data_IF_949864555120
#
_entry.id   IF_949864555120
#
_cell.length_a   1.000
_cell.length_b   1.000
_cell.length_c   1.000
_cell.angle_alpha   90.00
_cell.angle_beta   90.00
_cell.angle_gamma   90.00
#
_symmetry.space_group_name_H-M   'P 1'
#
loop_
_entity.id
_entity.type
_entity.pdbx_description
1 polymer ?
#
# COMPACT_ATOMS: atom_id res chain seq x y z
N UNK A 1 4.85 11.69 44.67
CA UNK A 1 6.43 10.89 44.14
C UNK A 1 6.25 9.34 43.84
N UNK A 2 5.61 9.00 42.79
CA UNK A 2 5.37 7.90 42.15
C UNK A 2 5.54 7.90 40.89
N UNK A 3 6.54 7.21 40.43
CA UNK A 3 6.98 6.67 38.57
C UNK A 3 5.84 5.66 38.53
N UNK A 4 5.11 5.45 37.79
CA UNK A 4 4.27 4.36 37.13
C UNK A 4 5.28 3.91 35.74
N UNK A 5 6.02 2.70 36.06
CA UNK A 5 7.11 2.58 35.11
C UNK A 5 5.76 2.03 33.83
N UNK A 6 5.66 2.24 32.55
CA UNK A 6 5.26 2.01 31.40
C UNK A 6 5.91 0.89 30.90
N UNK A 7 4.86 -0.35 31.53
CA UNK A 7 5.70 -1.50 30.65
C UNK A 7 5.04 -1.56 28.93
N UNK A 8 6.25 -1.31 28.33
CA UNK A 8 5.93 -1.41 27.23
C UNK A 8 5.81 -3.45 26.62
N UNK A 9 4.54 -3.50 26.06
CA UNK A 9 3.93 -4.94 25.97
C UNK A 9 4.44 -4.80 24.01
N UNK A 10 6.09 -5.69 24.57
CA UNK A 10 6.06 -6.23 22.64
C UNK A 10 4.81 -7.53 22.39
N UNK A 11 4.31 -7.33 21.98
CA UNK A 11 3.29 -8.51 21.32
C UNK A 11 4.25 -9.11 20.52
N UNK A 12 5.30 -9.93 21.16
CA UNK A 12 5.89 -10.78 20.21
C UNK A 12 4.66 -11.84 19.04
N UNK A 13 4.77 -12.30 17.77
CA UNK A 13 4.01 -13.03 17.32
C UNK A 13 3.95 -14.44 18.30
N UNK A 14 2.60 -14.84 18.37
CA UNK A 14 3.39 -16.45 19.57
C UNK A 14 3.76 -17.25 18.08
N UNK A 15 4.98 -18.24 18.66
CA UNK A 15 5.05 -18.81 17.58
C UNK A 15 4.11 -19.92 17.85
N UNK A 16 3.98 -20.57 16.62
CA UNK A 16 2.77 -21.74 16.30
C UNK A 16 4.10 -22.73 16.52
N UNK A 17 3.29 -23.83 17.11
CA UNK A 17 4.06 -24.39 17.71
C UNK A 17 4.27 -25.69 16.50
N UNK A 18 5.84 -26.25 17.32
CA UNK A 18 6.27 -27.05 15.51
C UNK A 18 4.85 -28.01 15.35
N UNK A 19 4.01 -28.75 16.63
CA UNK A 19 3.43 -29.69 16.34
C UNK A 19 2.09 -29.35 15.41
N UNK A 20 1.69 -28.26 15.72
CA UNK A 20 1.09 -27.89 14.48
C UNK A 20 1.45 -27.67 13.15
N UNK A 21 2.30 -27.32 12.68
CA UNK A 21 2.98 -26.77 11.43
C UNK A 21 3.31 -28.42 11.06
N UNK A 22 3.97 -28.99 11.75
CA UNK A 22 4.45 -30.69 10.83
C UNK A 22 3.32 -31.26 10.47
N UNK A 23 2.14 -30.90 11.11
CA UNK A 23 0.74 -31.56 9.95
C UNK A 23 0.37 -30.67 9.01
N UNK A 24 1.27 -29.49 8.58
CA UNK A 24 0.59 -29.08 7.27
C UNK A 24 1.58 -30.04 6.04
N UNK A 25 0.89 -29.90 4.99
CA UNK A 25 1.81 -30.58 3.74
C UNK A 25 2.85 -30.14 3.53
N UNK A 26 4.06 -30.04 2.97
CA UNK A 26 5.33 -29.27 2.65
C UNK A 26 5.19 -29.54 0.64
N UNK A 27 5.08 -28.12 0.33
CA UNK A 27 4.68 -27.45 -0.91
C UNK A 27 5.88 -27.82 -1.53
N UNK A 28 6.76 -26.60 -1.25
CA UNK A 28 7.97 -26.73 -1.91
C UNK A 28 9.24 -26.05 -0.73
N UNK A 29 10.79 -26.31 -0.77
CA UNK A 29 11.36 -25.60 0.00
C UNK A 29 12.70 -25.61 -0.58
N UNK A 30 13.43 -24.54 -0.10
CA UNK A 30 14.63 -23.82 -0.33
C UNK A 30 16.14 -24.98 -0.74
N UNK A 31 17.00 -25.04 -1.97
CA UNK A 31 17.94 -25.77 -1.98
C UNK A 31 18.55 -25.02 -3.15
N UNK A 32 19.93 -25.15 -2.65
CA UNK A 32 20.35 -25.96 -1.19
C UNK A 32 19.51 -25.03 -0.33
N UNK A 33 19.73 -25.05 1.11
CA UNK A 33 19.82 -24.37 2.55
C UNK A 33 20.23 -23.61 2.77
N UNK A 34 20.14 -22.11 3.56
CA UNK A 34 20.87 -21.28 3.71
C UNK A 34 20.86 -20.75 4.87
N UNK A 35 21.70 -19.88 5.87
CA UNK A 35 22.16 -19.47 6.83
C UNK A 35 20.77 -18.07 7.29
N UNK A 36 19.45 -18.63 7.53
CA UNK A 36 18.57 -17.19 7.68
C UNK A 36 18.50 -16.45 8.75
N UNK A 37 19.15 -17.54 9.79
CA UNK A 37 19.03 -16.52 11.09
C UNK A 37 20.04 -16.12 11.92
N UNK A 38 21.38 -16.42 10.73
CA UNK A 38 22.41 -15.57 10.86
C UNK A 38 23.62 -16.45 12.03
N UNK A 39 23.10 -17.67 12.44
CA UNK A 39 23.70 -18.14 13.25
C UNK A 39 24.92 -18.96 13.10
N UNK A 40 25.42 -19.56 11.60
CA UNK A 40 26.06 -19.81 11.09
C UNK A 40 25.66 -21.53 10.49
N UNK A 41 24.92 -21.84 10.87
CA UNK A 41 24.12 -22.85 10.41
C UNK A 41 23.26 -22.79 9.51
N UNK A 42 22.99 -24.19 8.44
CA UNK A 42 21.98 -24.11 7.29
C UNK A 42 20.42 -24.21 7.63
N UNK A 43 19.13 -23.23 7.75
CA UNK A 43 18.41 -23.35 7.71
C UNK A 43 17.49 -23.87 6.85
N UNK A 44 15.84 -24.34 6.75
CA UNK A 44 15.21 -25.19 5.78
C UNK A 44 14.17 -24.09 5.45
N UNK A 45 13.99 -22.98 4.44
CA UNK A 45 13.01 -22.53 4.29
C UNK A 45 11.81 -23.17 3.27
N UNK A 46 10.43 -23.05 4.13
CA UNK A 46 10.00 -24.25 3.23
C UNK A 46 8.41 -23.68 3.21
N UNK A 47 7.71 -23.71 2.12
CA UNK A 47 6.13 -23.85 1.94
C UNK A 47 5.21 -24.70 2.50
N UNK A 48 4.58 -24.57 2.95
CA UNK A 48 3.64 -25.48 3.46
C UNK A 48 1.51 -25.55 3.14
N UNK A 49 1.23 -26.29 2.86
CA UNK A 49 0.09 -26.10 2.55
C UNK A 49 -1.33 -26.45 4.12
N UNK A 50 -2.16 -25.96 4.78
CA UNK A 50 -2.80 -26.04 5.39
C UNK A 50 -4.34 -26.19 5.08
N UNK A 51 -5.27 -27.45 5.58
CA UNK A 51 -6.62 -27.96 5.69
C UNK A 51 -6.51 -27.58 4.27
N UNK A 52 -8.26 -28.25 3.69
CA UNK A 52 -8.65 -29.06 2.79
C UNK A 52 -9.43 -28.24 2.01
N UNK A 53 -10.22 -26.67 2.23
CA UNK A 53 -11.20 -26.18 1.53
C UNK A 53 -10.88 -24.79 0.89
N UNK A 54 -9.82 -24.39 1.24
CA UNK A 54 -9.48 -22.93 0.28
C UNK A 54 -8.11 -22.99 0.92
N UNK A 55 -6.72 -23.05 -0.72
CA UNK A 55 -5.36 -23.06 -0.14
C UNK A 55 -4.92 -21.59 0.51
N UNK A 56 -4.82 -21.75 1.81
CA UNK A 56 -3.92 -20.72 2.32
C UNK A 56 -2.90 -21.47 2.39
N UNK A 57 -1.62 -21.17 1.59
CA UNK A 57 -0.12 -21.41 1.28
C UNK A 57 0.58 -20.87 2.87
N UNK A 58 1.27 -21.42 3.65
CA UNK A 58 1.84 -20.74 5.12
C UNK A 58 3.05 -20.92 4.50
N UNK A 59 3.72 -19.61 4.92
CA UNK A 59 5.36 -20.03 4.71
C UNK A 59 6.12 -20.23 5.91
N UNK A 60 6.12 -21.71 6.30
CA UNK A 60 7.01 -22.58 6.92
C UNK A 60 8.48 -21.94 7.45
N UNK A 61 9.19 -21.58 8.23
CA UNK A 61 10.59 -21.37 8.01
C UNK A 61 11.16 -21.89 8.77
N UNK A 62 11.61 -23.13 8.67
CA UNK A 62 12.34 -24.13 10.12
C UNK A 62 13.85 -24.23 10.05
N UNK A 63 13.75 -23.14 10.84
CA UNK A 63 15.29 -22.62 11.64
C UNK A 63 16.16 -24.21 11.95
N UNK A 64 17.22 -24.10 12.29
CA UNK A 64 17.92 -25.36 12.94
C UNK A 64 17.87 -24.91 14.24
N UNK A 65 17.95 -23.97 14.68
CA UNK A 65 17.80 -23.60 16.46
C UNK A 65 15.90 -24.10 16.95
N UNK A 66 16.28 -24.41 18.17
CA UNK A 66 14.82 -25.27 18.65
C UNK A 66 13.31 -24.04 18.67
N UNK A 67 13.95 -22.90 18.50
CA UNK A 67 12.81 -22.18 18.18
C UNK A 67 12.60 -21.35 16.54
N UNK A 68 11.40 -22.93 16.07
CA UNK A 68 10.92 -22.60 15.02
C UNK A 68 9.88 -21.60 14.74
N UNK A 69 9.93 -20.83 13.37
CA UNK A 69 9.54 -19.12 13.12
C UNK A 69 8.88 -19.65 12.33
N UNK A 70 7.34 -20.27 12.54
CA UNK A 70 6.43 -20.23 11.16
C UNK A 70 5.98 -18.51 11.12
N UNK A 71 5.98 -18.60 9.75
CA UNK A 71 5.15 -16.84 8.90
C UNK A 71 4.08 -17.65 8.78
N UNK A 72 2.89 -16.71 9.06
CA UNK A 72 1.33 -17.46 8.81
C UNK A 72 1.31 -16.24 7.57
N UNK A 73 2.11 -16.25 6.29
CA UNK A 73 1.48 -15.33 5.15
C UNK A 73 0.79 -15.84 4.21
N UNK A 74 -0.15 -15.38 3.82
CA UNK A 74 -1.22 -16.27 2.93
C UNK A 74 -0.53 -15.66 1.40
N UNK A 75 -0.11 -17.21 0.65
CA UNK A 75 0.58 -16.77 -0.52
C UNK A 75 -0.99 -16.93 -1.42
N UNK A 76 -1.73 -16.20 -1.83
CA UNK A 76 -2.69 -16.15 -2.79
C UNK A 76 -2.47 -16.27 -3.75
N UNK A 77 -2.80 -17.41 -4.72
CA UNK A 77 -3.15 -17.35 -6.02
C UNK A 77 -3.84 -16.21 -6.66
N UNK A 78 -3.73 -15.90 -7.96
CA UNK A 78 -4.35 -14.98 -8.62
C UNK A 78 -6.25 -14.99 -8.25
N UNK A 79 -6.48 -14.00 -8.28
CA UNK A 79 -7.71 -13.80 -8.09
C UNK A 79 -8.65 -13.93 -9.21
N UNK A 80 -8.01 -13.84 -10.43
CA UNK A 80 -8.98 -14.41 -12.21
C UNK A 80 -7.61 -15.06 -12.62
N UNK A 81 -6.98 -15.51 -12.59
CA UNK A 81 -5.98 -15.78 -13.77
C UNK A 81 -6.53 -17.59 -14.57
N UNK A 82 -7.53 -17.60 -14.11
CA UNK A 82 -8.62 -18.93 -15.11
C UNK A 82 -7.43 -20.10 -14.57
N UNK A 83 -8.40 -20.95 -13.39
CA UNK A 83 -7.08 -21.82 -13.14
C UNK A 83 -6.76 -23.07 -13.76
N UNK A 84 -6.55 -23.29 -15.13
CA UNK A 84 -6.38 -24.39 -15.90
C UNK A 84 -4.88 -25.18 -15.54
N UNK A 85 -3.79 -24.42 -15.02
CA UNK A 85 -2.85 -24.86 -15.09
C UNK A 85 -1.43 -24.91 -13.86
N UNK A 86 -1.11 -25.92 -13.37
CA UNK A 86 -0.43 -26.30 -11.99
C UNK A 86 0.22 -25.41 -11.63
N UNK A 87 -0.14 -25.18 -10.08
CA UNK A 87 0.10 -24.35 -9.34
C UNK A 87 2.26 -25.00 -9.43
N UNK A 88 3.18 -23.98 -9.08
CA UNK A 88 4.12 -23.74 -9.15
C UNK A 88 4.90 -23.44 -7.54
N UNK A 89 5.10 -23.42 -6.86
CA UNK A 89 6.17 -23.06 -5.96
C UNK A 89 7.38 -22.71 -5.95
N UNK A 90 8.18 -22.10 -6.36
CA UNK A 90 9.29 -21.62 -5.68
C UNK A 90 10.01 -21.33 -4.50
N UNK A 91 11.59 -21.71 -4.07
CA UNK A 91 11.94 -21.09 -2.98
C UNK A 91 12.73 -21.04 -2.96
N UNK A 92 13.59 -19.84 -3.10
CA UNK A 92 14.75 -19.22 -3.06
C UNK A 92 15.40 -19.01 -1.66
N UNK A 93 16.52 -19.35 -1.11
CA UNK A 93 17.16 -18.69 0.03
C UNK A 93 18.41 -18.08 -0.04
N UNK A 94 19.14 -17.45 0.72
CA UNK A 94 19.80 -16.92 0.76
C UNK A 94 20.43 -16.31 2.09
N UNK A 95 21.33 -16.23 2.43
CA UNK A 95 22.19 -15.48 4.16
C UNK A 95 21.17 -14.50 4.62
N UNK A 96 20.31 -14.57 5.49
CA UNK A 96 19.39 -13.42 6.00
C UNK A 96 18.13 -13.26 5.09
N UNK A 97 17.55 -13.82 4.19
CA UNK A 97 16.47 -13.78 3.32
C UNK A 97 15.95 -14.82 2.64
N UNK A 98 14.69 -14.96 2.33
CA UNK A 98 13.94 -16.08 1.80
C UNK A 98 13.06 -15.36 0.75
N UNK A 99 12.54 -16.10 -0.64
CA UNK A 99 11.84 -15.38 -1.40
C UNK A 99 11.29 -16.71 -2.10
N UNK A 100 10.13 -16.30 -1.50
CA UNK A 100 8.84 -17.38 -2.40
C UNK A 100 8.44 -16.95 -3.32
N UNK A 101 8.34 -17.76 -4.59
CA UNK A 101 7.48 -17.31 -5.43
C UNK A 101 5.71 -18.38 -5.69
N UNK A 102 4.99 -18.35 -6.34
CA UNK A 102 4.19 -18.82 -6.66
C UNK A 102 3.70 -18.62 -8.25
N UNK A 103 4.19 -19.32 -9.13
CA UNK A 103 3.23 -19.64 -10.77
C UNK A 103 1.91 -20.18 -11.04
N UNK A 104 1.16 -19.25 -11.91
CA UNK A 104 0.58 -20.24 -12.66
C UNK A 104 -0.75 -19.56 -13.54
N UNK A 105 -1.61 -20.28 -14.16
CA UNK A 105 -2.47 -19.71 -14.98
C UNK A 105 -2.52 -20.31 -16.19
N UNK A 106 -2.83 -19.77 -17.15
CA UNK A 106 -3.30 -20.57 -18.99
C UNK A 106 -3.02 -20.12 -20.16
N UNK A 107 -4.02 -18.72 -19.96
CA UNK A 107 -3.51 -18.02 -21.62
C UNK A 107 -2.73 -16.90 -20.85
N UNK A 108 -3.50 -16.29 -19.55
CA UNK A 108 -1.93 -15.41 -19.02
C UNK A 108 -1.74 -16.44 -17.77
N UNK A 109 -0.02 -16.57 -17.76
CA UNK A 109 0.76 -16.68 -17.08
C UNK A 109 1.11 -15.64 -15.63
N UNK A 110 0.47 -15.82 -14.60
CA UNK A 110 1.06 -15.28 -13.63
C UNK A 110 2.11 -15.64 -12.54
N UNK A 111 3.21 -14.67 -12.02
CA UNK A 111 3.69 -15.09 -11.14
C UNK A 111 3.43 -14.35 -9.44
N UNK A 112 3.56 -14.81 -8.74
CA UNK A 112 3.06 -13.82 -7.22
C UNK A 112 4.59 -14.07 -6.71
N UNK A 113 5.33 -13.15 -5.87
CA UNK A 113 6.69 -13.31 -5.11
C UNK A 113 6.27 -12.54 -3.91
N UNK A 114 6.93 -12.85 -2.57
CA UNK A 114 7.24 -12.20 -1.87
C UNK A 114 8.58 -12.28 -1.04
N UNK A 115 9.29 -11.30 -0.19
CA UNK A 115 10.80 -11.42 -0.11
C UNK A 115 10.61 -11.49 1.78
N UNK A 116 11.03 -12.39 2.59
CA UNK A 116 11.11 -12.09 3.69
C UNK A 116 12.54 -11.80 4.40
N UNK A 117 13.13 -11.18 5.45
CA UNK A 117 13.95 -10.87 5.71
C UNK A 117 14.04 -11.20 7.31
N UNK A 118 14.95 -11.90 7.83
CA UNK A 118 15.24 -12.02 9.18
C UNK A 118 15.85 -10.66 9.83
N UNK A 119 14.85 -10.19 10.66
CA UNK A 119 15.47 -8.95 11.47
C UNK A 119 15.07 -9.18 12.82
N UNK A 120 16.26 -9.02 14.04
CA UNK A 120 15.74 -8.45 15.48
C UNK A 120 14.67 -9.82 15.98
N UNK A 121 15.25 -10.97 15.54
CA UNK A 121 14.64 -12.60 16.12
C UNK A 121 13.81 -12.57 15.12
N UNK A 122 13.13 -12.38 14.27
CA UNK A 122 11.82 -12.64 13.57
C UNK A 122 12.20 -12.35 12.00
N UNK A 123 11.09 -13.05 11.39
CA UNK A 123 10.81 -12.49 9.78
C UNK A 123 9.95 -12.03 9.18
N UNK A 124 10.46 -10.53 8.34
CA UNK A 124 9.86 -9.79 8.04
C UNK A 124 9.18 -9.35 6.23
N UNK A 125 8.20 -9.48 6.44
CA UNK A 125 7.83 -8.75 4.93
C UNK A 125 8.85 -7.74 4.23
N UNK A 126 9.75 -7.51 3.27
CA UNK A 126 11.05 -6.67 2.70
C UNK A 126 9.80 -6.08 1.39
N UNK A 127 9.69 -7.05 1.08
CA UNK A 127 9.17 -6.42 -0.31
C UNK A 127 7.81 -8.14 -0.60
N UNK A 128 6.93 -7.12 -2.03
CA UNK A 128 6.25 -8.31 -2.69
C UNK A 128 6.21 -7.98 -4.26
N UNK A 129 6.05 -8.84 -5.08
CA UNK A 129 5.87 -8.53 -6.42
C UNK A 129 4.82 -9.31 -7.27
N UNK A 130 4.58 -9.35 -8.24
CA UNK A 130 3.06 -9.77 -9.21
C UNK A 130 4.10 -9.11 -10.16
N UNK A 131 3.41 -10.32 -11.42
CA UNK A 131 3.33 -10.35 -12.79
C UNK A 131 2.81 -11.14 -13.82
N UNK A 132 1.82 -11.14 -14.75
CA UNK A 132 1.31 -11.18 -15.60
C UNK A 132 1.82 -10.78 -16.99
N UNK A 133 1.36 -12.22 -17.58
CA UNK A 133 2.27 -12.22 -19.41
C UNK A 133 1.07 -12.77 -19.96
N UNK A 134 0.27 -11.77 -21.03
CA UNK A 134 -0.66 -12.65 -22.20
C UNK A 134 0.44 -13.79 -22.65
N UNK A 135 -0.15 -14.98 -22.88
CA UNK A 135 0.79 -15.62 -23.68
C UNK A 135 0.64 -16.04 -25.11
N UNK A 136 -0.17 -15.38 -25.34
CA UNK A 136 -0.59 -15.00 -26.87
C UNK A 136 0.08 -13.90 -27.37
N UNK A 137 -0.01 -12.66 -26.72
CA UNK A 137 0.58 -11.69 -27.20
C UNK A 137 2.04 -11.20 -26.79
N UNK A 138 2.69 -11.78 -25.24
CA UNK A 138 3.84 -11.73 -25.03
C UNK A 138 3.69 -10.25 -24.39
N UNK A 139 2.71 -9.62 -24.47
CA UNK A 139 2.55 -8.56 -23.55
C UNK A 139 2.81 -8.66 -21.60
N UNK A 140 3.57 -8.03 -20.87
CA UNK A 140 3.79 -9.01 -19.76
C UNK A 140 3.02 -7.11 -19.04
N UNK A 141 2.70 -7.81 -17.55
CA UNK A 141 2.76 -6.15 -16.44
C UNK A 141 3.59 -6.75 -15.65
N UNK A 142 4.22 -6.20 -14.63
CA UNK A 142 5.01 -6.49 -13.62
C UNK A 142 4.78 -5.38 -12.13
N UNK A 143 4.41 -5.32 -11.17
CA UNK A 143 4.45 -4.82 -9.74
C UNK A 143 5.28 -5.20 -9.22
N UNK A 144 5.61 -4.14 -8.02
CA UNK A 144 6.12 -4.66 -6.95
C UNK A 144 6.50 -4.03 -5.93
N UNK A 145 6.20 -4.20 -4.62
CA UNK A 145 6.90 -3.40 -3.63
C UNK A 145 7.54 -3.17 -2.76
N UNK A 146 8.19 -2.35 -2.69
CA UNK A 146 9.78 -2.76 -1.27
C UNK A 146 9.28 -1.73 0.25
N UNK A 147 9.57 -2.58 0.71
CA UNK A 147 9.04 -2.33 2.59
C UNK A 147 10.63 -1.86 3.38
N UNK A 148 10.45 -0.56 2.98
CA UNK A 148 12.04 0.60 3.13
C UNK A 148 11.59 1.59 4.31
N UNK A 149 12.60 1.61 5.42
CA UNK A 149 11.99 3.36 6.10
C UNK A 149 10.85 3.57 6.15
N UNK A 150 10.18 2.51 6.83
CA UNK A 150 8.73 2.85 7.17
C UNK A 150 7.87 3.75 5.95
N UNK A 151 8.40 3.07 4.73
CA UNK A 151 7.61 3.95 3.24
C UNK A 151 7.03 1.79 2.36
N UNK A 152 6.16 1.65 2.10
CA UNK A 152 6.09 1.02 1.18
C UNK A 152 6.26 1.60 -0.21
N UNK A 153 7.16 1.55 -1.51
CA UNK A 153 7.86 2.20 -2.26
C UNK A 153 7.22 1.12 -3.75
N UNK A 154 6.04 1.73 -4.37
CA UNK A 154 5.41 0.28 -5.47
C UNK A 154 6.11 0.98 -6.71
N UNK A 155 6.13 0.21 -7.66
CA UNK A 155 6.05 0.43 -8.92
C UNK A 155 5.34 -0.61 -9.58
N UNK A 156 5.06 -0.32 -10.91
CA UNK A 156 4.51 -0.93 -11.69
C UNK A 156 4.83 -0.74 -13.39
N UNK A 157 5.26 -2.04 -14.08
CA UNK A 157 5.80 -1.60 -15.62
C UNK A 157 4.51 -2.32 -16.53
N UNK A 158 4.66 -1.73 -17.46
CA UNK A 158 4.12 -2.23 -18.59
C UNK A 158 4.52 -3.01 -19.89
N UNK A 159 5.00 -3.68 -20.09
CA UNK A 159 5.63 -3.76 -21.67
C UNK A 159 4.80 -4.48 -22.44
N UNK A 160 4.27 -3.82 -23.65
CA UNK A 160 4.06 -3.67 -24.92
C UNK A 160 4.32 -5.28 -25.33
N UNK A 161 3.42 -5.96 -26.16
CA UNK A 161 3.58 -7.13 -27.23
C UNK A 161 4.57 -6.98 -28.16
N UNK A 162 4.19 -5.67 -28.86
CA UNK A 162 4.25 -5.21 -30.00
C UNK A 162 6.31 -4.40 -30.03
N UNK A 163 6.58 -4.36 -28.80
CA UNK A 163 8.39 -3.74 -28.64
C UNK A 163 7.63 -2.37 -28.62
N UNK A 164 6.73 -1.93 -28.59
CA UNK A 164 6.25 -0.30 -28.57
C UNK A 164 6.44 -0.14 -26.44
N UNK A 165 6.46 1.56 -26.51
CA UNK A 165 7.54 1.93 -25.16
C UNK A 165 6.76 1.56 -24.09
N UNK A 166 7.83 1.19 -23.07
CA UNK A 166 7.24 0.44 -21.96
C UNK A 166 6.86 1.82 -20.95
N UNK A 167 5.90 1.95 -20.35
CA UNK A 167 4.86 2.47 -19.41
C UNK A 167 5.77 2.12 -18.05
N UNK A 168 5.74 2.82 -17.19
CA UNK A 168 6.31 2.52 -15.79
C UNK A 168 5.48 4.35 -15.02
N UNK A 169 5.17 3.01 -13.81
CA UNK A 169 4.62 4.39 -12.94
C UNK A 169 5.79 3.95 -11.27
N UNK A 170 5.48 5.30 -10.50
CA UNK A 170 6.23 4.59 -9.39
C UNK A 170 5.18 5.33 -8.08
N UNK A 171 4.94 4.70 -6.97
CA UNK A 171 4.51 5.80 -6.35
C UNK A 171 4.93 5.21 -4.56
N UNK A 172 3.91 5.95 -3.49
CA UNK A 172 4.13 5.08 -2.05
C UNK A 172 2.88 4.96 -1.91
N UNK A 173 2.87 3.82 -1.61
CA UNK A 173 1.58 3.07 -0.57
C UNK A 173 0.70 4.19 0.27
N UNK A 174 -0.57 4.07 0.26
CA UNK A 174 -1.09 4.74 1.86
C UNK A 174 -1.77 3.31 2.47
N UNK A 175 -1.97 3.38 3.64
CA UNK A 175 -2.25 2.05 4.21
C UNK A 175 -3.23 2.80 5.26
N UNK A 176 -4.74 2.79 5.67
CA UNK A 176 -5.55 2.82 6.34
C UNK A 176 -5.36 2.15 7.76
N UNK A 177 -5.34 2.70 8.82
CA UNK A 177 -4.94 2.31 10.36
C UNK A 177 -6.47 2.40 10.85
N UNK A 178 -6.83 1.64 11.49
CA UNK A 178 -8.14 0.88 12.00
C UNK A 178 -7.84 1.83 13.66
N UNK A 179 -9.00 2.78 13.94
CA UNK A 179 -8.83 3.54 15.53
C UNK A 179 -9.14 2.42 15.94
N UNK A 180 -8.36 2.10 16.81
CA UNK A 180 -9.16 1.43 18.40
C UNK A 180 -9.36 0.20 18.42
N UNK A 181 -9.54 -0.70 16.78
CA UNK A 181 -9.66 -2.08 16.58
C UNK A 181 -8.22 -2.69 17.14
N UNK A 182 -8.14 -4.20 17.68
CA UNK A 182 -7.14 -4.82 17.71
C UNK A 182 -6.06 -4.60 15.90
N UNK A 183 -4.74 -4.00 16.13
CA UNK A 183 -4.31 -4.04 14.93
C UNK A 183 -3.86 -5.47 14.82
N UNK A 184 -4.26 -5.95 13.53
CA UNK A 184 -4.89 -7.45 13.23
C UNK A 184 -4.07 -8.64 13.93
N UNK A 185 -4.81 -8.50 14.95
CA UNK A 185 -4.14 -10.03 15.98
C UNK A 185 -4.43 -10.97 14.69
N UNK A 186 -3.36 -12.09 14.90
CA UNK A 186 -3.35 -13.26 14.05
C UNK A 186 -2.79 -12.62 12.00
N UNK A 187 -1.33 -13.10 12.26
CA UNK A 187 -0.62 -13.39 10.86
C UNK A 187 -0.60 -12.45 10.04
N UNK A 188 -1.59 -11.39 10.00
CA UNK A 188 -2.53 -10.99 8.80
C UNK A 188 -1.53 -9.90 8.36
N UNK A 189 -0.16 -10.18 6.80
CA UNK A 189 -0.23 -9.41 6.02
C UNK A 189 -0.26 -7.66 6.25
N UNK A 190 0.32 -7.06 6.95
CA UNK A 190 0.41 -5.41 7.58
C UNK A 190 1.87 -5.51 8.14
N UNK A 191 2.74 -4.48 7.23
CA UNK A 191 4.11 -4.27 7.42
C UNK A 191 4.05 -3.32 8.75
N UNK A 192 4.08 -3.67 9.87
CA UNK A 192 3.97 -3.33 11.41
C UNK A 192 4.55 -1.88 11.42
N UNK A 193 5.04 -1.33 10.83
CA UNK A 193 5.67 0.37 10.85
C UNK A 193 5.15 1.15 9.84
N UNK A 194 3.90 1.02 8.73
CA UNK A 194 3.59 1.77 7.45
C UNK A 194 2.47 2.47 7.99
N UNK A 195 2.35 2.75 9.66
CA UNK A 195 0.80 3.70 9.35
C UNK A 195 1.42 5.15 9.03
N UNK A 196 2.43 5.73 8.54
CA UNK A 196 2.65 6.91 8.02
C UNK A 196 3.19 7.16 6.64
N UNK A 197 2.93 7.58 5.84
CA UNK A 197 4.18 7.89 4.21
C UNK A 197 4.71 8.69 4.72
N UNK A 198 5.90 8.90 4.62
CA UNK A 198 6.76 10.12 4.26
C UNK A 198 6.71 10.33 2.92
N UNK A 199 7.00 11.75 2.22
CA UNK A 199 6.92 12.15 1.10
C UNK A 199 8.18 13.42 1.41
N UNK A 200 9.46 13.31 0.51
CA UNK A 200 10.48 13.97 1.19
C UNK A 200 11.41 13.91 0.05
N UNK A 201 11.52 13.76 -1.06
CA UNK A 201 12.00 13.13 -2.27
C UNK A 201 11.72 13.81 -3.65
N UNK A 202 12.58 13.87 -4.21
CA UNK A 202 12.70 14.21 -5.61
C UNK A 202 12.01 13.61 -6.53
N UNK A 203 11.97 12.29 -6.38
CA UNK A 203 10.95 11.70 -7.67
C UNK A 203 9.94 11.77 -7.80
N UNK A 204 9.34 11.79 -6.73
CA UNK A 204 7.82 12.46 -6.74
C UNK A 204 7.60 14.03 -6.60
N UNK A 205 8.59 14.72 -7.25
CA UNK A 205 8.09 15.92 -7.71
C UNK A 205 7.54 15.81 -8.81
N UNK A 206 6.22 16.67 -9.01
CA UNK A 206 5.47 16.72 -10.30
C UNK A 206 6.28 17.64 -11.03
N UNK A 207 6.59 17.16 -12.49
CA UNK A 207 7.53 17.81 -13.18
C UNK A 207 6.84 19.14 -14.24
N UNK A 208 7.27 20.04 -14.46
CA UNK A 208 6.77 21.02 -14.86
C UNK A 208 6.49 22.45 -13.89
N UNK A 209 6.05 21.97 -13.02
CA UNK A 209 5.27 23.29 -11.76
C UNK A 209 6.72 23.02 -10.08
N UNK A 210 7.42 22.90 -10.05
CA UNK A 210 8.32 22.59 -9.36
C UNK A 210 9.79 23.40 -9.11
N UNK A 211 10.05 23.91 -8.33
CA UNK A 211 11.07 24.59 -7.70
C UNK A 211 12.17 23.65 -6.96
N UNK A 212 11.35 22.73 -5.92
CA UNK A 212 11.66 21.93 -5.22
C UNK A 212 13.34 22.00 -5.58
N UNK A 213 14.14 22.12 -4.02
CA UNK A 213 15.37 21.85 -3.83
C UNK A 213 16.13 21.12 -2.62
N UNK A 214 15.09 20.90 -1.85
CA UNK A 214 14.94 20.19 -0.65
C UNK A 214 14.17 19.53 0.51
N UNK A 215 14.01 18.78 1.30
CA UNK A 215 13.28 18.37 2.21
C UNK A 215 12.47 19.30 2.81
N UNK A 216 13.43 20.37 3.16
CA UNK A 216 13.03 21.59 4.43
C UNK A 216 12.55 23.11 3.71
N UNK A 217 12.61 22.69 2.66
CA UNK A 217 11.71 23.52 1.74
C UNK A 217 10.45 22.77 1.42
N UNK A 218 9.80 21.60 0.63
CA UNK A 218 8.74 21.22 1.17
C UNK A 218 8.54 19.90 1.16
N UNK A 219 8.37 19.00 2.14
CA UNK A 219 7.99 17.54 2.39
C UNK A 219 6.53 17.29 2.96
N UNK A 220 6.04 16.44 2.77
CA UNK A 220 4.67 16.03 4.09
C UNK A 220 4.97 14.32 4.59
N UNK A 221 3.92 14.29 5.44
CA UNK A 221 3.20 12.73 5.57
C UNK A 221 2.23 12.87 5.75
N UNK A 222 1.59 11.44 5.18
CA UNK A 222 0.02 10.93 4.98
C UNK A 222 0.28 9.92 6.15
N UNK A 223 -1.22 10.57 7.56
CA UNK A 223 -1.37 9.36 7.68
C UNK A 223 -3.23 8.99 7.18
N UNK A 224 -3.39 7.51 7.44
CA UNK A 224 -5.04 7.53 6.68
C UNK A 224 -5.44 6.75 7.75
N UNK A 225 -6.35 6.65 8.56
CA UNK A 225 -6.95 5.92 9.59
C UNK A 225 -8.43 5.73 9.24
N UNK A 226 -9.28 4.73 9.73
CA UNK A 226 -10.58 4.48 9.73
C UNK A 226 -11.44 4.07 10.98
N UNK A 227 -12.48 5.39 11.18
CA UNK A 227 -13.41 4.91 12.44
C UNK A 227 -14.78 4.56 11.98
N UNK A 228 -15.34 3.54 11.99
CA UNK A 228 -15.96 2.65 11.46
C UNK A 228 -16.44 3.44 10.11
N UNK A 229 -17.46 4.04 9.59
CA UNK A 229 -17.65 4.43 7.87
C UNK A 229 -17.08 5.69 7.61
N UNK A 230 -16.18 6.47 8.76
CA UNK A 230 -15.41 7.41 8.15
C UNK A 230 -13.73 7.10 8.01
N UNK A 231 -13.52 7.80 7.13
CA UNK A 231 -11.85 7.49 6.65
C UNK A 231 -11.37 9.09 7.26
N UNK A 232 -10.11 9.18 8.03
CA UNK A 232 -9.51 10.19 7.93
C UNK A 232 -8.10 10.59 7.54
N UNK A 233 -8.10 11.12 6.48
CA UNK A 233 -6.53 12.00 6.08
C UNK A 233 -5.84 13.03 7.12
N UNK A 234 -4.97 12.39 7.81
CA UNK A 234 -3.92 13.56 8.30
C UNK A 234 -2.85 13.87 7.55
N UNK A 235 -2.72 14.74 7.02
CA UNK A 235 -1.35 14.94 5.63
C UNK A 235 -0.81 16.47 7.15
N UNK A 236 0.64 15.98 6.98
CA UNK A 236 1.36 17.04 7.98
C UNK A 236 2.39 17.28 7.17
N UNK A 237 2.51 18.67 6.49
CA UNK A 237 3.21 19.06 5.71
C UNK A 237 4.22 20.69 6.51
N UNK A 238 5.11 20.06 5.83
CA UNK A 238 6.53 20.74 5.87
C UNK A 238 7.15 22.17 5.05
N UNK A 239 6.54 23.58 5.13
CA UNK A 239 6.48 24.69 4.02
C UNK A 239 7.03 25.81 4.98
N UNK A 240 8.61 26.48 4.54
CA UNK A 240 8.95 27.34 5.20
C UNK A 240 8.05 28.25 4.82
N UNK A 241 7.26 29.07 4.04
CA UNK A 241 5.98 30.06 3.87
C UNK A 241 4.83 29.81 3.46
N UNK A 242 3.81 29.48 4.20
CA UNK A 242 2.48 28.71 4.50
C UNK A 242 1.62 30.36 4.05
N UNK A 243 1.32 30.38 2.41
CA UNK A 243 0.63 31.21 1.54
C UNK A 243 -0.99 30.47 1.90
N UNK A 244 -1.51 31.63 2.21
CA UNK A 244 -3.52 30.90 2.56
C UNK A 244 -4.26 31.79 1.31
N UNK A 245 -5.02 31.12 0.20
CA UNK A 245 -5.91 31.62 -0.38
C UNK A 245 -6.87 32.50 0.18
N UNK A 246 -6.88 34.05 -0.51
CA UNK A 246 -7.82 34.69 -0.49
C UNK A 246 -9.05 34.43 -1.42
N UNK A 247 -10.29 34.97 -1.18
CA UNK A 247 -11.26 35.26 -2.01
C UNK A 247 -11.21 36.73 -2.85
N UNK A 248 -10.49 37.61 -2.42
CA UNK A 248 -10.56 38.91 -2.92
C UNK A 248 -9.31 38.93 -3.85
N UNK A 249 -8.41 38.36 -4.17
CA UNK A 249 -7.30 38.84 -5.27
C UNK A 249 -7.78 37.03 -6.15
N UNK A 250 -8.17 37.86 -7.13
CA UNK A 250 -9.13 37.01 -8.58
C UNK A 250 -7.17 36.02 -9.00
N UNK A 251 -7.28 34.83 -8.72
CA UNK A 251 -6.62 34.19 -9.71
C UNK A 251 -5.44 33.77 -8.61
N UNK A 252 -4.75 34.37 -7.56
CA UNK A 252 -3.77 33.59 -6.70
C UNK A 252 -4.46 32.57 -5.65
N UNK A 253 -4.16 31.39 -5.74
CA UNK A 253 -4.04 30.24 -5.02
C UNK A 253 -3.04 29.83 -4.31
N UNK A 254 -3.41 30.07 -2.60
CA UNK A 254 -2.38 29.41 -1.95
C UNK A 254 -2.06 28.00 -1.85
N UNK A 255 -1.31 27.78 -0.71
CA UNK A 255 -0.83 26.54 -0.70
C UNK A 255 -2.15 25.39 -0.54
N UNK A 256 -2.01 24.06 -0.89
CA UNK A 256 -3.01 23.14 -1.16
C UNK A 256 -2.73 21.89 -1.38
N UNK A 257 -4.11 21.12 -0.89
CA UNK A 257 -3.71 19.84 -1.25
C UNK A 257 -5.05 19.61 -2.34
N UNK A 258 -4.44 18.31 -3.23
CA UNK A 258 -5.31 17.63 -3.63
C UNK A 258 -5.42 16.00 -3.50
N UNK A 259 -6.57 15.48 -3.43
CA UNK A 259 -7.13 14.05 -3.04
C UNK A 259 -7.31 13.69 -4.18
N UNK A 260 -7.02 12.68 -5.44
CA UNK A 260 -7.21 12.10 -6.68
C UNK A 260 -7.35 10.56 -5.80
N UNK A 261 -8.96 10.28 -6.53
CA UNK A 261 -8.92 8.40 -6.46
C UNK A 261 -9.89 7.96 -7.72
N UNK A 262 -9.74 6.95 -7.85
CA UNK A 262 -10.30 5.78 -9.05
C UNK A 262 -10.68 4.80 -8.54
N UNK A 263 -12.26 4.77 -8.52
CA UNK A 263 -12.51 3.37 -7.88
C UNK A 263 -13.31 2.81 -9.25
N UNK A 264 -12.88 2.82 -10.64
CA UNK A 264 -12.73 2.24 -12.06
C UNK A 264 -12.12 1.20 -12.65
N UNK A 265 -10.92 1.69 -11.82
CA UNK A 265 -9.75 0.26 -12.19
C UNK A 265 -9.81 -0.74 -11.48
N UNK A 266 -10.02 -1.62 -12.21
CA UNK A 266 -8.85 -2.96 -12.09
C UNK A 266 -7.56 -2.84 -11.71
N UNK A 267 -6.98 -2.84 -10.42
CA UNK A 267 -5.27 -2.39 -10.07
C UNK A 267 -4.59 -3.37 -11.30
N UNK A 268 -4.91 -4.52 -10.95
CA UNK A 268 -4.23 -5.54 -11.45
C UNK A 268 -4.52 -6.02 -13.15
N UNK A 269 -6.02 -6.11 -13.55
CA UNK A 269 -5.90 -6.97 -14.99
C UNK A 269 -6.70 -5.68 -15.82
N UNK A 270 -6.64 -4.08 -15.59
CA UNK A 270 -7.34 -3.63 -17.03
C UNK A 270 -6.49 -3.23 -18.27
N UNK A 271 -5.85 -4.92 -18.88
CA UNK A 271 -5.46 -5.39 -19.38
C UNK A 271 -4.30 -4.39 -19.82
N UNK A 272 -3.03 -5.11 -20.63
CA UNK A 272 -2.03 -4.59 -21.46
C UNK A 272 -1.91 -3.69 -21.93
N UNK A 273 -2.65 -2.41 -21.54
CA UNK A 273 -3.22 -1.16 -21.73
C UNK A 273 -3.13 -0.24 -20.76
N UNK A 274 -2.39 0.62 -20.13
CA UNK A 274 -2.38 1.68 -19.27
C UNK A 274 -3.84 2.51 -19.39
N UNK A 275 -3.74 2.86 -18.02
CA UNK A 275 -5.35 3.51 -17.92
C UNK A 275 -4.60 5.40 -18.11
N UNK A 276 -4.46 6.17 -19.14
CA UNK A 276 -3.48 7.14 -18.79
C UNK A 276 -4.28 8.81 -18.66
N UNK A 277 -5.64 7.89 -18.80
CA UNK A 277 -6.56 9.61 -19.08
C UNK A 277 -7.55 9.40 -17.83
N UNK A 278 -7.73 10.59 -16.73
CA UNK A 278 -9.19 9.75 -16.05
C UNK A 278 -10.67 9.96 -16.47
N UNK A 279 -11.10 8.65 -16.36
CA UNK A 279 -12.38 8.59 -16.64
C UNK A 279 -13.65 9.16 -15.35
N UNK A 280 -14.48 10.41 -16.00
CA UNK A 280 -15.40 11.05 -15.52
C UNK A 280 -17.00 10.00 -14.24
N UNK A 281 -16.64 9.27 -14.48
CA UNK A 281 -17.53 7.68 -14.22
C UNK A 281 -17.23 7.52 -12.67
N UNK A 282 -15.44 7.41 -12.43
CA UNK A 282 -14.66 6.37 -11.36
C UNK A 282 -13.92 7.43 -10.94
N UNK A 283 -12.97 8.15 -11.61
CA UNK A 283 -11.47 8.99 -11.09
C UNK A 283 -12.73 10.24 -10.43
N UNK A 284 -12.01 10.86 -9.52
CA UNK A 284 -12.54 11.58 -8.61
C UNK A 284 -11.15 13.21 -7.90
N UNK A 285 -10.99 13.64 -8.48
CA UNK A 285 -9.71 14.93 -8.41
C UNK A 285 -10.46 15.80 -7.40
N UNK A 286 -10.06 16.10 -6.18
CA UNK A 286 -10.75 17.50 -5.37
C UNK A 286 -9.14 18.19 -4.59
N UNK A 287 -9.60 19.50 -4.74
CA UNK A 287 -8.96 20.61 -4.15
C UNK A 287 -9.15 20.78 -2.90
N UNK A 288 -8.40 20.96 -2.04
CA UNK A 288 -8.64 21.63 -0.51
C UNK A 288 -7.46 22.71 -0.67
N UNK A 289 -8.19 23.73 -0.33
CA UNK A 289 -7.56 25.06 -0.08
C UNK A 289 -7.86 25.89 1.23
N UNK A 290 -6.37 26.32 1.53
CA UNK A 290 -6.25 26.83 3.04
C UNK A 290 -6.62 28.21 2.95
N UNK A 291 -7.60 28.37 3.78
CA UNK A 291 -8.20 29.91 4.32
C UNK A 291 -7.84 30.20 5.48
N UNK A 292 -8.07 31.52 5.70
CA UNK A 292 -7.88 32.05 6.97
C UNK A 292 -9.04 31.69 8.08
N UNK A 293 -8.71 31.35 9.53
CA UNK A 293 -9.11 30.85 10.63
C UNK A 293 -9.48 29.53 10.36
N UNK A 294 -8.63 28.19 10.11
CA UNK A 294 -8.62 27.09 10.00
C UNK A 294 -9.85 26.77 9.23
N UNK A 295 -10.08 27.26 8.61
CA UNK A 295 -11.60 26.85 7.40
C UNK A 295 -10.48 26.17 5.64
N UNK A 296 -11.55 25.77 5.28
CA UNK A 296 -10.76 25.27 4.12
C UNK A 296 -12.08 25.47 2.86
N UNK A 297 -11.57 25.78 1.52
CA UNK A 297 -12.27 25.93 0.19
C UNK A 297 -12.37 24.24 -0.60
N UNK A 298 -13.34 23.26 -0.24
CA UNK A 298 -13.27 22.21 -1.17
C UNK A 298 -13.81 22.51 -2.12
N UNK A 299 -13.09 22.00 -3.71
CA UNK A 299 -13.69 22.22 -4.91
C UNK A 299 -13.49 21.01 -5.86
N UNK A 300 -13.99 20.61 -6.65
CA UNK A 300 -14.27 19.35 -7.43
C UNK A 300 -13.17 19.91 -8.86
N UNK A 301 -11.73 18.82 -8.62
CA UNK A 301 -11.39 19.32 -9.80
C UNK A 301 -11.83 18.26 -10.74
N UNK A 302 -12.07 17.29 -10.67
CA UNK A 302 -12.39 16.19 -11.37
C UNK A 302 -13.54 15.40 -11.54
N UNK A 303 -14.65 15.34 -12.28
CA UNK A 303 -15.46 15.79 -13.53
C UNK A 303 -15.54 17.39 -12.76
N UNK A 304 -15.12 18.40 -13.39
CA UNK A 304 -15.44 20.14 -13.27
C UNK A 304 -16.63 20.60 -12.73
N UNK A 305 -17.73 19.65 -13.53
CA UNK A 305 -19.16 19.57 -13.62
C UNK A 305 -19.53 19.00 -12.45
N UNK A 306 -19.37 17.91 -12.10
CA UNK A 306 -19.61 16.88 -11.04
C UNK A 306 -20.06 17.67 -9.62
N UNK A 307 -21.29 16.81 -8.74
CA UNK A 307 -21.54 17.26 -7.45
C UNK A 307 -20.51 17.00 -6.21
N UNK A 308 -19.98 17.91 -5.42
CA UNK A 308 -19.02 17.95 -4.95
C UNK A 308 -18.88 17.02 -4.12
N UNK A 309 -17.96 15.85 -3.81
CA UNK A 309 -18.46 15.30 -2.73
C UNK A 309 -18.53 15.30 -1.67
N UNK A 310 -18.81 14.47 -0.57
CA UNK A 310 -19.42 14.68 0.68
C UNK A 310 -18.28 14.41 1.67
N UNK A 311 -17.20 15.38 1.61
CA UNK A 311 -16.04 15.50 2.59
C UNK A 311 -15.76 17.20 2.98
N UNK A 312 -15.59 16.65 4.49
CA UNK A 312 -14.58 17.77 5.21
C UNK A 312 -13.56 18.02 5.36
N UNK A 313 -12.62 19.12 5.29
CA UNK A 313 -11.32 19.60 5.88
C UNK A 313 -11.23 20.74 6.56
N UNK A 314 -10.40 20.92 7.61
CA UNK A 314 -9.98 22.00 8.62
C UNK A 314 -8.28 21.70 8.36
N UNK A 315 -7.97 22.70 8.63
CA UNK A 315 -6.64 23.25 8.68
C UNK A 315 -5.93 23.50 9.74
N UNK A 316 -5.05 23.28 10.59
CA UNK A 316 -3.98 24.70 11.27
C UNK A 316 -2.54 24.57 11.03
N UNK A 317 -1.96 25.77 11.56
CA UNK A 317 -0.36 26.04 11.04
C UNK A 317 0.33 25.44 12.17
N UNK A 318 1.37 25.20 12.01
CA UNK A 318 2.34 24.26 12.89
C UNK A 318 3.58 25.01 12.70
N UNK A 319 4.50 24.38 13.94
CA UNK A 319 5.79 24.90 13.71
C UNK A 319 6.61 25.04 12.86
N UNK A 320 6.28 24.33 11.89
CA UNK A 320 7.27 23.93 10.61
C UNK A 320 5.86 24.42 9.19
N UNK A 321 5.31 24.46 9.31
CA UNK A 321 4.07 24.24 8.24
C UNK A 321 2.91 24.23 8.59
N UNK A 322 2.05 23.61 8.38
CA UNK A 322 0.46 23.28 8.50
C UNK A 322 -0.24 21.84 8.70
N UNK A 323 -1.01 21.63 9.43
CA UNK A 323 -1.89 20.09 8.78
C UNK A 323 -2.73 20.62 8.45
N UNK A 324 -3.50 19.15 7.54
CA UNK A 324 -4.79 18.91 6.99
C UNK A 324 -5.29 17.79 7.63
N UNK A 325 -6.76 18.45 8.14
CA UNK A 325 -7.71 17.14 8.22
C UNK A 325 -8.38 17.04 7.50
N UNK A 326 -8.66 15.44 6.87
CA UNK A 326 -9.93 15.33 5.63
C UNK A 326 -10.37 14.25 6.58
N UNK A 327 -11.94 14.56 6.28
CA UNK A 327 -12.54 13.67 6.67
C UNK A 327 -14.04 12.98 5.40
N UNK A 328 -13.86 11.95 5.04
CA UNK A 328 -14.97 11.84 3.93
C UNK A 328 -15.16 10.13 4.75
N UNK A 329 -16.64 10.03 3.77
CA UNK A 329 -17.22 8.33 3.98
C UNK A 329 -16.43 7.52 3.27
N UNK A 330 -16.08 6.37 3.88
CA UNK A 330 -14.83 5.24 2.89
C UNK A 330 -15.95 5.14 1.98
N UNK A 331 -17.37 5.07 1.41
CA UNK A 331 -17.80 4.56 0.55
C UNK A 331 -17.76 5.82 -0.49
N UNK A 332 -16.97 6.44 -0.27
CA UNK A 332 -16.71 7.73 -1.23
C UNK A 332 -15.29 7.04 -2.14
N UNK A 333 -14.89 5.97 -1.43
CA UNK A 333 -13.40 5.41 -2.41
C UNK A 333 -13.79 4.04 -2.36
N UNK A 334 -14.81 3.51 -2.51
CA UNK A 334 -15.15 2.18 -2.40
C UNK A 334 -16.22 2.09 -3.76
N UNK A 335 -15.59 1.72 -4.77
CA UNK A 335 -16.55 1.39 -6.00
C UNK A 335 -16.71 -0.63 -6.14
N UNK A 336 -17.63 -0.96 -7.23
CA UNK A 336 -18.05 -1.91 -7.13
C UNK A 336 -16.87 -3.11 -7.96
N UNK A 337 -15.99 -2.26 -8.45
CA UNK A 337 -14.54 -2.50 -9.18
C UNK A 337 -13.73 -3.05 -8.31
N UNK A 338 -13.62 -2.27 -6.87
CA UNK A 338 -12.57 -2.56 -6.00
C UNK A 338 -12.49 -3.71 -5.67
N UNK A 339 -11.03 -4.51 -5.68
CA UNK A 339 -10.93 -5.98 -5.76
C UNK A 339 -10.18 -5.68 -4.22
N UNK A 340 -10.59 -7.10 -3.44
CA UNK A 340 -9.45 -7.77 -2.32
C UNK A 340 -7.77 -7.79 -2.75
N UNK A 341 -7.07 -7.10 -2.17
CA UNK A 341 -6.16 -6.72 -1.72
C UNK A 341 -5.43 -8.48 -2.34
N UNK A 342 -4.32 -8.78 -3.12
CA UNK A 342 -3.81 -9.79 -3.09
C UNK A 342 -3.10 -10.65 -1.74
N UNK A 343 -3.11 -10.15 -0.54
CA UNK A 343 -3.07 -10.76 0.68
C UNK A 343 -4.14 -10.74 1.50
N UNK A 344 -5.58 -10.97 0.47
CA UNK A 344 -7.13 -11.19 0.86
C UNK A 344 -7.51 -10.00 1.60
N UNK A 345 -7.19 -9.24 2.18
CA UNK A 345 -6.33 -8.37 3.76
C UNK A 345 -7.83 -6.74 3.34
N UNK A 346 -8.12 -6.67 2.46
CA UNK A 346 -9.19 -5.12 2.20
C UNK A 346 -9.32 -4.93 0.52
N UNK A 347 -9.96 -3.86 0.36
CA UNK A 347 -10.01 -3.01 -0.89
C UNK A 347 -8.99 -2.18 -1.54
N UNK A 348 -8.78 -2.17 -2.61
CA UNK A 348 -7.89 -1.55 -3.20
C UNK A 348 -8.25 -0.44 -3.85
N UNK A 349 -7.64 0.69 -3.84
CA UNK A 349 -8.13 1.86 -4.67
C UNK A 349 -6.83 2.56 -5.22
N UNK A 350 -7.14 3.17 -6.33
CA UNK A 350 -5.95 3.90 -7.17
C UNK A 350 -6.11 5.37 -6.52
N UNK A 351 -5.23 5.53 -5.78
CA UNK A 351 -4.92 6.98 -5.06
C UNK A 351 -3.61 7.88 -5.13
N UNK A 352 -3.72 9.34 -4.86
CA UNK A 352 -3.24 10.06 -4.51
C UNK A 352 -2.88 11.58 -3.73
N UNK A 353 -1.91 11.50 -3.28
CA UNK A 353 -2.45 12.99 -2.64
C UNK A 353 -1.43 14.03 -2.92
N UNK A 354 -1.59 15.00 -3.55
CA UNK A 354 0.03 16.17 -3.66
C UNK A 354 -0.18 17.21 -3.01
N UNK A 355 0.42 17.46 -2.88
CA UNK A 355 0.69 18.85 -1.55
C UNK A 355 1.55 20.23 -2.79
N UNK A 356 0.58 21.03 -3.04
CA UNK A 356 1.06 22.27 -3.50
C UNK A 356 1.38 23.63 -2.93
N UNK A 357 2.49 23.94 -2.81
CA UNK A 357 3.55 25.00 -2.33
C UNK A 357 3.46 26.16 -2.98
N UNK A 358 3.37 27.37 -2.41
CA UNK A 358 3.37 28.96 -3.28
C UNK A 358 3.95 29.56 -2.88
N UNK A 359 5.10 29.80 -2.75
CA UNK A 359 5.85 31.29 -2.19
C UNK A 359 5.62 32.68 -2.71
N UNK A 360 6.01 33.18 -1.56
CA UNK A 360 5.66 34.82 -2.10
C UNK A 360 6.87 35.34 -2.96
N UNK A 361 6.04 35.68 -3.93
CA UNK A 361 6.49 36.01 -4.88
C UNK A 361 7.69 35.58 -5.81
N UNK A 362 7.56 33.82 -5.63
CA UNK A 362 7.80 33.32 -7.36
C UNK A 362 6.97 33.06 -8.04
N UNK A 363 6.90 32.85 -9.00
CA UNK A 363 6.37 32.77 -10.28
C UNK A 363 6.03 30.75 -10.65
N UNK A 364 6.81 30.30 -9.89
CA UNK A 364 6.77 28.49 -10.00
C UNK A 364 6.13 27.93 -8.52
N UNK A 365 5.35 27.39 -8.51
CA UNK A 365 4.96 26.46 -7.47
C UNK A 365 5.70 25.50 -7.36
N UNK A 366 5.88 24.69 -6.31
CA UNK A 366 6.33 23.47 -5.53
C UNK A 366 5.56 22.89 -5.06
N UNK A 367 5.61 21.56 -5.70
CA UNK A 367 4.65 20.25 -6.05
C UNK A 367 5.33 19.06 -5.74
N UNK A 368 4.87 18.03 -4.77
CA UNK A 368 4.82 16.62 -4.00
C UNK A 368 3.96 15.82 -4.18
N UNK A 369 4.30 14.90 -4.53
CA UNK A 369 2.90 13.93 -4.77
C UNK A 369 3.36 12.45 -3.71
N UNK A 370 2.52 11.49 -3.53
CA UNK A 370 2.77 10.42 -2.89
C UNK A 370 2.56 9.53 -4.19
N UNK A 371 3.03 9.95 -5.46
CA UNK A 371 3.48 9.23 -6.70
C UNK A 371 4.31 9.91 -7.75
N UNK A 372 4.83 9.68 -8.77
CA UNK A 372 5.25 10.27 -9.67
C UNK A 372 4.45 10.01 -11.03
N UNK A 373 3.48 11.46 -10.85
CA UNK A 373 2.59 12.35 -11.72
C UNK A 373 2.65 12.88 -12.93
N UNK A 374 2.80 11.92 -14.27
CA UNK A 374 3.48 12.79 -15.25
C UNK A 374 1.71 13.61 -16.27
N UNK A 375 0.66 13.16 -16.03
CA UNK A 375 -0.98 13.17 -16.37
C UNK A 375 -1.42 13.27 -15.02
N UNK A 376 -1.75 14.65 -14.64
CA UNK A 376 -2.83 14.45 -13.57
C UNK A 376 -3.88 14.15 -13.55
N UNK A 377 -4.52 12.93 -12.74
CA UNK A 377 -6.22 12.51 -12.46
C UNK A 377 -5.44 10.80 -13.32
N UNK A 378 -4.63 10.65 -14.20
CA UNK A 378 -4.30 9.20 -14.78
C UNK A 378 -4.19 8.01 -13.72
N UNK A 379 -5.29 7.20 -13.61
CA UNK A 379 -5.31 6.28 -12.11
C UNK A 379 -4.21 4.86 -12.79
N UNK A 380 -3.06 5.09 -13.98
CA UNK A 380 -1.76 3.90 -14.10
C UNK A 380 -0.92 4.39 -13.19
N UNK A 381 -0.63 5.97 -13.11
CA UNK A 381 -0.24 6.55 -12.67
C UNK A 381 -0.32 6.90 -10.87
N UNK A 382 -1.49 6.99 -10.25
CA UNK A 382 -1.56 6.71 -9.06
C UNK A 382 -1.02 5.57 -8.41
N UNK A 383 -0.63 5.88 -7.31
CA UNK A 383 -0.55 4.78 -5.73
C UNK A 383 -1.89 4.07 -5.03
N UNK A 384 -1.51 3.56 -4.25
CA UNK A 384 -2.60 2.29 -3.82
C UNK A 384 -2.74 2.85 -2.01
N UNK A 385 -4.38 3.00 -2.30
CA UNK A 385 -5.00 3.13 -1.05
C UNK A 385 -5.25 1.59 -0.31
N UNK A 386 -4.80 1.07 0.67
CA UNK A 386 -5.29 0.12 1.33
C UNK A 386 -5.97 0.06 2.00
N UNK A 387 -7.65 0.24 1.73
CA UNK A 387 -8.75 0.01 2.68
C UNK A 387 -8.66 -0.97 3.69
N UNK A 388 -8.43 -1.93 3.88
CA UNK A 388 -7.62 -3.15 4.80
C UNK A 388 -9.37 -3.65 5.09
N UNK A 389 -9.35 -4.78 5.72
CA UNK A 389 -10.78 -5.53 5.81
C UNK A 389 -11.26 -4.67 7.37
N UNK A 390 -12.25 -4.16 7.72
CA UNK A 390 -13.21 -4.23 8.74
C UNK A 390 -13.84 -5.34 8.67
N UNK A 391 -12.97 -6.16 9.79
CA UNK A 391 -13.45 -7.57 10.85
C UNK A 391 -14.39 -6.46 11.85
N UNK A 392 -15.51 -6.62 11.45
CA UNK A 392 -16.40 -6.35 12.59
C UNK A 392 -16.22 -6.72 13.92
N UNK A 393 -15.80 -6.14 15.04
CA UNK A 393 -15.54 -6.92 16.55
C UNK A 393 -16.79 -7.91 17.07
N UNK A 394 -16.84 -9.09 16.73
CA UNK A 394 -17.93 -9.58 16.97
C UNK A 394 -18.09 -11.39 15.99
N UNK A 395 -16.98 -11.74 15.05
CA UNK A 395 -16.96 -12.91 14.46
C UNK A 395 -15.45 -13.03 14.86
N UNK A 396 -14.72 -13.35 15.79
CA UNK A 396 -14.17 -14.52 16.47
C UNK A 396 -14.86 -16.08 16.69
N UNK A 397 -15.47 -16.46 15.11
CA UNK A 397 -15.17 -17.85 15.56
C UNK A 397 -14.11 -18.62 16.25
N UNK A 398 -14.58 -18.87 17.26
CA UNK A 398 -13.78 -19.92 17.92
C UNK A 398 -13.59 -21.44 17.34
N UNK A 399 -12.46 -21.44 17.08
CA UNK A 399 -11.93 -22.93 16.43
C UNK A 399 -12.36 -23.75 17.32
N UNK A 400 -13.08 -24.52 17.20
CA UNK A 400 -13.57 -25.88 18.19
C UNK A 400 -14.61 -26.17 18.21
N UNK A 401 -15.99 -25.87 17.65
CA UNK A 401 -17.13 -26.24 17.78
C UNK A 401 -17.49 -27.21 16.74
N UNK A 402 -17.19 -28.39 16.44
CA UNK A 402 -18.14 -29.34 15.65
C UNK A 402 -19.39 -29.41 15.34
N UNK A 403 -20.04 -29.70 14.53
CA UNK A 403 -21.65 -29.54 14.76
C UNK A 403 -22.04 -31.15 14.78
N UNK A 404 -22.90 -31.26 16.04
CA UNK A 404 -23.61 -32.51 16.30
C UNK A 404 -24.68 -33.01 15.68
#
# INVERSE_FOLDING_TARGET
>A
MHCALAFAIVLAAAPVSLEEAVHDERVACAQPPADLDGDGRPDLGCVTRRGDDEPRHVVVVLASSPQTLALDVPLLGCPRCGGALGLSVEVDAVPGMLNVRERGGSREEWTRGISLAYRSGTFHVVGDSYAVVDRATKAEVEMGTAYEKGNARSHRILRPADGGETSTAYWLDLYVDPDGGPSPAHGAFSPPHLVETVVDRADYVIEGDSSWSNPDDLSFVVRVRSSGPQLRFGIDVKDDDVQLSSVSQKGRVGDRVELWWDRGGDPWTSGFAPKLEPDPRTTVGVLIELLPGGKTRTTRLFPGNGVQPALSASWKRTPSGYSVDIRAERRLFEGPSNRSDPGGNGSLVNAAVIVRDVDAGEAQETALATAKIERRGAPFEMGWLHLGRWLPAGQNRRAGQRPR
#
